data_IF_611890936342
#
_entry.id   IF_611890936342
#
_cell.length_a   1.000
_cell.length_b   1.000
_cell.length_c   1.000
_cell.angle_alpha   90.00
_cell.angle_beta   90.00
_cell.angle_gamma   90.00
#
_symmetry.space_group_name_H-M   'P 1'
#
loop_
_entity.id
_entity.type
_entity.pdbx_description
1 polymer ?
#
# COMPACT_ATOMS: atom_id res chain seq x y z
N UNK A 1 -22.53 21.88 1.76
CA UNK A 1 -21.03 22.09 2.23
C UNK A 1 -20.64 20.94 1.20
N UNK A 2 -19.29 21.17 0.74
CA UNK A 2 -18.55 20.05 0.41
C UNK A 2 -17.51 19.30 1.27
N UNK A 3 -18.40 18.81 1.76
CA UNK A 3 -17.02 17.62 2.12
C UNK A 3 -15.79 16.69 1.32
N UNK A 4 -14.95 18.01 1.84
CA UNK A 4 -13.50 17.66 1.19
C UNK A 4 -13.03 16.58 2.21
N UNK A 5 -12.86 14.96 1.09
CA UNK A 5 -12.36 14.22 1.66
C UNK A 5 -10.97 14.44 2.10
N UNK A 6 -10.71 13.71 3.40
CA UNK A 6 -9.51 13.89 4.28
C UNK A 6 -9.04 12.52 3.49
N UNK A 7 -8.05 12.61 2.58
CA UNK A 7 -6.83 11.57 2.28
C UNK A 7 -6.41 11.50 3.16
N UNK A 8 -5.72 10.61 3.92
CA UNK A 8 -4.47 9.71 4.54
C UNK A 8 -3.55 9.61 4.00
N UNK A 9 -2.04 10.58 4.03
CA UNK A 9 -0.73 9.73 3.30
C UNK A 9 -0.18 9.15 4.18
N UNK A 10 0.64 8.20 3.02
CA UNK A 10 1.19 7.26 4.08
C UNK A 10 2.84 7.13 3.22
N UNK A 11 3.77 6.62 3.36
CA UNK A 11 5.02 5.99 1.81
C UNK A 11 4.99 4.28 2.00
N UNK A 12 5.53 4.02 0.98
CA UNK A 12 6.32 2.35 0.67
C UNK A 12 7.40 2.14 1.52
N UNK A 13 7.34 0.94 2.38
CA UNK A 13 8.67 1.20 2.78
C UNK A 13 8.65 0.82 4.51
N UNK A 14 10.06 0.92 4.87
CA UNK A 14 10.05 1.48 6.65
C UNK A 14 10.66 2.54 6.44
N UNK A 15 10.30 3.31 7.64
CA UNK A 15 11.27 5.11 7.75
C UNK A 15 12.59 5.14 7.41
N UNK A 16 13.25 6.02 6.96
CA UNK A 16 14.68 6.29 6.54
C UNK A 16 15.46 6.34 7.57
N UNK A 17 14.65 7.17 8.75
CA UNK A 17 15.54 6.99 10.75
C UNK A 17 16.17 5.61 10.48
N UNK A 18 15.78 4.44 10.07
CA UNK A 18 15.66 2.73 10.41
C UNK A 18 17.25 2.49 9.67
N UNK A 19 17.94 3.60 9.10
CA UNK A 19 19.26 3.48 8.42
C UNK A 19 19.40 1.82 8.05
N UNK A 20 18.29 0.94 7.67
CA UNK A 20 18.72 -0.51 7.57
C UNK A 20 18.38 -1.19 5.82
N UNK A 21 18.67 -1.27 5.09
CA UNK A 21 18.21 -1.56 3.80
C UNK A 21 17.14 -2.41 3.66
N UNK A 22 17.63 -3.49 4.23
CA UNK A 22 17.01 -4.56 4.42
C UNK A 22 16.98 -5.23 6.07
N UNK A 23 16.03 -6.02 6.36
CA UNK A 23 15.72 -6.47 7.54
C UNK A 23 15.33 -8.17 7.99
N UNK A 24 16.37 -8.82 8.71
CA UNK A 24 15.87 -10.18 8.42
C UNK A 24 15.07 -10.48 9.72
N UNK A 25 14.02 -11.07 9.41
CA UNK A 25 13.10 -11.88 10.66
C UNK A 25 12.63 -13.33 10.35
N UNK A 26 12.68 -13.69 11.83
CA UNK A 26 12.65 -15.20 12.05
C UNK A 26 11.52 -15.31 12.86
N UNK A 27 10.88 -14.32 12.92
CA UNK A 27 9.51 -14.85 13.84
C UNK A 27 8.45 -13.23 13.37
N UNK A 28 7.48 -13.72 13.96
CA UNK A 28 6.40 -12.90 13.86
C UNK A 28 6.43 -11.46 14.84
N UNK A 29 7.05 -12.05 16.02
CA UNK A 29 7.21 -11.37 16.98
C UNK A 29 8.03 -9.91 16.23
N UNK A 30 9.42 -10.26 16.04
CA UNK A 30 10.19 -9.36 14.52
C UNK A 30 9.25 -8.31 14.24
N UNK A 31 8.16 -8.82 13.45
CA UNK A 31 7.80 -8.28 12.17
C UNK A 31 6.72 -7.27 13.25
N UNK A 32 5.90 -7.46 14.51
CA UNK A 32 5.18 -6.50 15.19
C UNK A 32 6.21 -5.53 15.73
N UNK A 33 7.70 -6.08 16.01
CA UNK A 33 8.14 -4.90 16.58
C UNK A 33 8.46 -3.71 15.55
N UNK A 34 8.85 -4.19 14.34
CA UNK A 34 8.98 -3.07 13.22
C UNK A 34 8.32 -2.71 12.90
N UNK A 35 6.56 -2.63 12.96
CA UNK A 35 4.97 -2.19 12.73
C UNK A 35 4.91 -1.47 14.14
N UNK A 36 5.70 -1.87 15.58
CA UNK A 36 5.43 -0.97 16.50
C UNK A 36 6.02 0.24 16.38
N UNK A 37 7.47 0.02 16.37
CA UNK A 37 8.65 0.85 15.89
C UNK A 37 8.29 2.23 14.45
N UNK A 38 8.10 1.71 13.59
CA UNK A 38 7.60 2.56 12.32
C UNK A 38 6.29 3.26 12.55
N UNK A 39 5.25 2.54 13.47
CA UNK A 39 4.00 3.68 13.68
C UNK A 39 4.59 4.74 14.62
N UNK A 40 5.75 4.38 15.82
CA UNK A 40 5.84 5.11 16.83
C UNK A 40 6.81 6.55 15.93
N UNK A 41 8.02 6.00 14.90
CA UNK A 41 8.34 6.91 14.39
C UNK A 41 7.89 8.03 13.58
N UNK A 42 6.68 7.10 12.93
CA UNK A 42 5.50 8.14 12.22
C UNK A 42 4.46 9.00 12.80
N UNK A 43 4.20 8.61 14.35
CA UNK A 43 3.66 9.05 14.78
C UNK A 43 4.24 11.21 14.80
N UNK A 44 5.34 11.06 15.14
CA UNK A 44 6.24 11.82 15.25
C UNK A 44 5.95 13.03 14.31
N UNK A 45 5.84 12.58 13.25
CA UNK A 45 5.85 13.24 11.49
C UNK A 45 4.84 13.51 11.50
N UNK A 46 3.60 13.09 12.17
CA UNK A 46 2.31 13.00 12.15
C UNK A 46 1.48 12.53 10.62
N UNK A 47 2.44 11.03 10.76
CA UNK A 47 2.14 10.35 9.56
C UNK A 47 1.10 9.10 10.22
N UNK A 48 -0.19 9.08 10.21
CA UNK A 48 -0.72 7.94 10.53
C UNK A 48 -0.78 7.04 10.13
N UNK A 49 -0.32 6.49 8.79
CA UNK A 49 -0.55 5.11 8.10
C UNK A 49 0.89 4.59 8.10
N UNK A 50 0.89 3.00 8.11
CA UNK A 50 2.57 2.43 7.47
C UNK A 50 1.55 1.94 6.53
N UNK A 51 2.71 1.62 5.44
CA UNK A 51 2.88 0.07 4.12
C UNK A 51 4.28 -0.13 4.53
N UNK A 52 3.98 -1.70 4.75
CA UNK A 52 5.30 -2.28 4.87
C UNK A 52 5.59 -2.69 3.48
N UNK A 53 6.84 -2.77 2.60
CA UNK A 53 7.65 -3.48 1.56
C UNK A 53 8.22 -5.16 1.57
N UNK A 54 7.76 -5.88 1.87
CA UNK A 54 8.22 -7.00 1.41
C UNK A 54 9.97 -6.96 0.99
N UNK A 55 9.76 -6.05 0.17
CA UNK A 55 11.41 -5.96 -0.65
C UNK A 55 12.24 -5.64 0.33
N UNK A 56 12.15 -4.99 1.59
CA UNK A 56 12.90 -4.56 2.56
C UNK A 56 12.91 -5.26 3.78
N UNK A 57 12.16 -6.67 3.66
CA UNK A 57 12.46 -7.43 4.38
C UNK A 57 13.38 -8.89 3.97
N UNK A 58 14.01 -9.75 4.23
CA UNK A 58 14.43 -11.34 4.49
C UNK A 58 13.85 -11.82 5.38
N UNK A 59 12.39 -12.78 4.84
CA UNK A 59 11.78 -13.78 6.19
C UNK A 59 12.47 -15.47 6.02
N UNK A 60 13.07 -15.75 6.77
CA UNK A 60 13.52 -17.16 7.50
C UNK A 60 12.37 -17.80 7.33
N UNK A 61 12.79 -19.20 7.48
CA UNK A 61 11.75 -20.39 7.74
C UNK A 61 11.12 -20.41 8.31
N UNK A 62 12.11 -20.15 9.72
CA UNK A 62 11.24 -20.06 10.80
C UNK A 62 9.77 -19.02 11.01
N UNK A 63 9.97 -18.21 10.72
CA UNK A 63 9.42 -17.11 10.31
C UNK A 63 7.85 -17.75 9.98
N UNK A 64 7.84 -18.35 8.92
CA UNK A 64 6.49 -19.08 8.79
C UNK A 64 6.10 -19.96 9.59
N UNK A 65 6.98 -21.22 10.13
CA UNK A 65 6.20 -21.94 11.05
C UNK A 65 6.16 -21.54 12.42
N UNK A 66 6.42 -20.26 12.77
CA UNK A 66 5.84 -19.32 14.21
C UNK A 66 4.48 -18.83 14.45
N UNK A 67 4.45 -18.82 15.76
CA UNK A 67 2.77 -18.68 15.93
C UNK A 67 2.87 -17.41 16.54
N UNK A 68 2.18 -16.64 16.57
CA UNK A 68 1.71 -15.27 17.59
C UNK A 68 1.42 -16.23 19.08
N UNK A 69 1.86 -16.35 19.68
CA UNK A 69 1.94 -16.55 21.74
C UNK A 69 0.88 -15.63 22.34
N UNK A 70 0.00 -15.08 22.01
CA UNK A 70 -0.74 -14.16 22.49
C UNK A 70 -1.16 -14.61 23.89
N UNK A 71 -0.66 -15.00 24.95
CA UNK A 71 -0.95 -15.53 26.22
C UNK A 71 0.29 -14.81 26.91
N UNK A 72 1.51 -14.62 25.73
CA UNK A 72 2.76 -14.09 26.61
C UNK A 72 2.70 -12.97 27.17
N UNK A 73 2.21 -12.74 28.34
CA UNK A 73 2.96 -11.45 28.54
C UNK A 73 3.27 -10.30 27.40
N UNK A 74 4.45 -10.51 27.28
CA UNK A 74 5.57 -9.83 26.42
C UNK A 74 4.71 -9.13 24.86
N UNK A 75 3.94 -10.15 24.61
CA UNK A 75 3.41 -10.25 23.04
C UNK A 75 2.00 -9.07 23.35
N UNK A 76 1.12 -9.95 24.37
CA UNK A 76 0.19 -9.31 24.54
C UNK A 76 0.12 -7.82 25.22
N UNK A 77 1.12 -7.45 25.61
CA UNK A 77 1.50 -5.98 26.15
C UNK A 77 2.09 -4.69 24.42
N UNK A 78 2.81 -5.51 23.42
CA UNK A 78 3.20 -5.40 22.20
C UNK A 78 1.72 -4.86 21.90
N UNK A 79 1.22 -5.92 21.66
CA UNK A 79 -0.30 -5.88 20.41
C UNK A 79 -0.79 -4.83 20.76
N UNK A 80 -1.57 -4.80 22.48
CA UNK A 80 -2.01 -3.52 23.05
C UNK A 80 -1.12 -2.36 22.90
N UNK A 81 -0.22 -2.31 22.97
CA UNK A 81 0.95 -0.99 22.40
C UNK A 81 0.82 -0.61 20.80
N UNK A 82 0.59 -1.48 19.95
CA UNK A 82 0.45 -0.94 18.72
C UNK A 82 -1.28 -1.42 18.73
N UNK A 83 -2.28 -1.42 19.07
CA UNK A 83 -3.70 -1.05 19.21
C UNK A 83 -3.83 -0.15 19.75
N UNK A 84 -3.38 0.23 21.02
CA UNK A 84 -3.29 1.71 21.33
C UNK A 84 -3.14 3.27 20.05
N UNK A 85 -2.05 2.97 19.58
CA UNK A 85 -1.39 3.47 18.72
C UNK A 85 -2.25 3.56 17.19
N UNK A 86 -3.24 2.63 16.98
CA UNK A 86 -3.94 1.79 15.62
C UNK A 86 -5.20 3.09 16.23
N UNK A 87 -6.02 3.17 17.23
CA UNK A 87 -7.02 3.26 18.29
C UNK A 87 -7.15 5.14 17.68
N UNK A 88 -5.95 5.48 18.79
CA UNK A 88 -6.16 6.99 19.37
C UNK A 88 -5.20 8.23 17.94
N UNK A 89 -5.07 7.02 16.50
CA UNK A 89 -4.55 8.00 15.85
C UNK A 89 -5.53 7.85 14.46
N UNK A 90 -6.10 6.39 14.39
CA UNK A 90 -7.08 6.15 13.44
C UNK A 90 -6.20 5.41 12.43
N UNK A 91 -4.63 5.17 12.58
CA UNK A 91 -3.92 4.41 12.18
C UNK A 91 -4.00 3.37 11.13
N UNK A 92 -3.92 3.45 10.01
CA UNK A 92 -3.69 1.93 9.00
C UNK A 92 -2.84 1.10 8.49
N UNK A 93 -2.81 -0.25 8.70
CA UNK A 93 -1.69 -0.67 8.25
C UNK A 93 -1.72 -1.51 7.26
N UNK A 94 -0.67 -1.41 6.11
CA UNK A 94 -0.66 -2.19 4.73
C UNK A 94 0.32 -2.99 4.52
N UNK A 95 0.78 -3.65 4.06
CA UNK A 95 1.39 -4.66 3.55
C UNK A 95 1.35 -5.21 1.84
N UNK A 96 2.90 -4.51 0.96
CA UNK A 96 2.99 -4.69 0.16
C UNK A 96 3.99 -5.50 -0.62
N UNK A 97 3.23 -6.70 -1.19
CA UNK A 97 4.29 -7.83 -1.44
C UNK A 97 5.31 -7.37 -2.82
N UNK A 98 6.38 -7.52 -2.70
CA UNK A 98 7.16 -7.41 -4.10
C UNK A 98 7.22 -8.07 -4.92
N UNK A 99 7.59 -8.23 -5.94
CA UNK A 99 7.88 -8.83 -7.27
C UNK A 99 8.75 -9.73 -6.80
N UNK A 100 9.21 -10.56 -5.70
CA UNK A 100 9.54 -11.65 -5.86
C UNK A 100 8.96 -12.82 -5.00
N UNK A 101 6.69 -12.09 -4.20
CA UNK A 101 5.92 -13.04 -4.27
C UNK A 101 4.95 -13.04 -5.23
N UNK A 102 4.77 -14.13 -5.63
CA UNK A 102 3.68 -14.38 -6.74
C UNK A 102 2.83 -15.63 -6.88
N UNK A 103 1.14 -15.66 -6.41
CA UNK A 103 0.80 -16.58 -6.06
C UNK A 103 0.52 -17.18 -7.98
N UNK A 104 0.59 -16.07 -9.05
CA UNK A 104 0.29 -16.98 -10.68
C UNK A 104 1.86 -17.84 -11.28
N UNK A 105 3.23 -17.52 -9.98
CA UNK A 105 4.40 -18.24 -10.24
C UNK A 105 3.97 -19.95 -10.70
N UNK A 106 4.59 -20.52 -11.63
CA UNK A 106 4.35 -21.57 -12.24
C UNK A 106 5.70 -22.21 -11.12
N UNK A 107 6.57 -21.62 -10.80
CA UNK A 107 7.34 -22.14 -9.59
C UNK A 107 6.89 -22.34 -8.12
N UNK A 108 6.39 -24.08 -7.68
CA UNK A 108 5.98 -24.58 -6.89
C UNK A 108 6.55 -23.99 -5.70
N UNK A 109 7.89 -24.02 -5.77
CA UNK A 109 8.83 -23.10 -4.37
C UNK A 109 7.89 -21.75 -4.21
N UNK A 110 8.16 -20.72 -4.94
CA UNK A 110 7.45 -19.31 -4.73
C UNK A 110 6.20 -19.16 -4.40
N UNK A 111 5.65 -20.04 -5.22
CA UNK A 111 4.06 -20.30 -4.91
C UNK A 111 3.35 -20.48 -3.82
N UNK A 112 4.48 -21.32 -3.08
CA UNK A 112 4.13 -21.91 -1.91
C UNK A 112 4.86 -21.19 -0.62
N UNK A 113 6.14 -19.88 -0.75
CA UNK A 113 6.24 -19.64 -0.44
C UNK A 113 5.60 -17.97 -0.36
N UNK A 114 5.01 -17.71 -1.21
CA UNK A 114 3.75 -16.29 -1.47
C UNK A 114 2.56 -17.07 -0.30
N UNK A 115 2.45 -18.61 -0.38
CA UNK A 115 1.57 -18.62 -0.05
C UNK A 115 1.09 -18.49 1.72
N UNK A 116 2.56 -19.30 1.73
CA UNK A 116 3.01 -19.05 3.58
C UNK A 116 2.71 -17.61 4.12
N UNK A 117 3.72 -16.43 3.26
CA UNK A 117 3.68 -15.34 3.22
C UNK A 117 2.51 -15.03 3.74
N UNK A 118 1.41 -14.48 3.01
CA UNK A 118 0.31 -14.08 3.03
C UNK A 118 -0.70 -14.47 4.28
N UNK A 119 -0.75 -15.98 4.70
CA UNK A 119 -1.07 -16.52 5.47
C UNK A 119 -0.27 -16.02 6.87
N UNK A 120 0.90 -16.28 7.20
CA UNK A 120 1.78 -15.15 8.28
C UNK A 120 0.97 -14.10 8.30
N UNK A 121 0.92 -12.97 7.51
CA UNK A 121 0.54 -11.81 7.50
C UNK A 121 -0.94 -11.65 7.53
N UNK A 122 -1.35 -12.40 7.22
CA UNK A 122 -2.64 -12.30 8.01
C UNK A 122 -2.79 -12.21 9.20
N UNK A 123 -2.32 -13.70 9.69
CA UNK A 123 -2.56 -14.16 11.16
C UNK A 123 -2.39 -13.04 12.10
N UNK A 124 -0.89 -12.33 11.63
CA UNK A 124 -0.52 -11.33 12.22
C UNK A 124 -1.63 -9.82 12.39
N UNK A 125 -2.22 -9.61 11.02
CA UNK A 125 -3.44 -8.99 10.96
C UNK A 125 -4.81 -8.84 11.62
N UNK A 126 -4.84 -10.36 11.44
CA UNK A 126 -5.87 -11.26 12.87
C UNK A 126 -5.38 -10.47 14.46
N UNK A 127 -4.37 -10.27 14.89
CA UNK A 127 -4.19 -10.61 16.33
C UNK A 127 -4.11 -8.80 16.29
N UNK A 128 -3.95 -7.89 15.24
CA UNK A 128 -3.62 -6.48 15.32
C UNK A 128 -5.71 -5.55 14.79
N UNK A 129 -6.56 -7.29 15.09
CA UNK A 129 -8.31 -6.39 14.47
C UNK A 129 -8.22 -5.89 13.46
N UNK A 130 -7.05 -6.12 12.28
CA UNK A 130 -7.58 -5.44 10.62
C UNK A 130 -7.73 -6.71 10.35
N UNK A 131 -9.10 -6.47 9.52
CA UNK A 131 -10.05 -6.67 9.09
C UNK A 131 -10.57 -6.32 7.82
N UNK A 132 -10.06 -5.31 7.05
CA UNK A 132 -9.90 -4.66 5.57
C UNK A 132 -9.13 -5.08 4.74
N UNK A 133 -9.55 -4.72 3.55
CA UNK A 133 -8.06 -4.97 1.96
C UNK A 133 -7.30 -3.91 2.56
N UNK A 134 -6.10 -4.91 3.05
CA UNK A 134 -4.69 -4.31 3.57
C UNK A 134 -3.25 -4.83 3.02
N UNK A 135 -3.83 -5.61 2.17
CA UNK A 135 -2.58 -7.15 1.59
C UNK A 135 -2.61 -6.95 0.10
N UNK A 136 -1.37 -6.06 -0.43
CA UNK A 136 -1.64 -5.65 -1.65
C UNK A 136 -0.96 -6.67 -2.90
N UNK A 137 -1.20 -7.39 -3.44
CA UNK A 137 -1.02 -7.93 -4.55
C UNK A 137 -0.32 -7.64 -6.08
N UNK A 138 0.47 -8.06 -6.29
CA UNK A 138 0.22 -8.06 -7.95
C UNK A 138 0.67 -9.04 -8.49
N UNK A 139 0.24 -9.69 -9.70
CA UNK A 139 -0.67 -10.65 -10.77
C UNK A 139 1.01 -11.42 -10.56
N UNK A 140 2.21 -11.13 -11.11
CA UNK A 140 3.30 -11.06 -11.41
C UNK A 140 3.50 -11.17 -13.18
N UNK A 141 4.81 -12.01 -13.72
CA UNK A 141 4.83 -11.83 -14.58
C UNK A 141 4.34 -12.68 -15.58
N UNK A 142 4.21 -11.87 -16.86
CA UNK A 142 3.56 -12.89 -17.65
C UNK A 142 4.14 -13.65 -19.27
N UNK A 143 4.85 -14.87 -18.45
CA UNK A 143 5.50 -15.51 -19.12
C UNK A 143 4.37 -16.48 -19.66
N UNK A 144 4.29 -16.31 -20.82
CA UNK A 144 3.05 -17.81 -21.43
C UNK A 144 1.67 -16.77 -21.93
N UNK A 145 1.04 -17.71 -21.81
CA UNK A 145 -0.84 -16.64 -21.91
C UNK A 145 -1.23 -16.34 -20.90
N UNK A 146 -1.44 -14.82 -20.79
CA UNK A 146 -1.80 -13.88 -19.62
C UNK A 146 -3.54 -14.37 -19.28
N UNK A 147 -3.87 -14.80 -20.24
CA UNK A 147 -5.43 -15.54 -19.52
C UNK A 147 -5.03 -17.11 -18.67
N UNK A 148 -4.54 -17.41 -19.33
CA UNK A 148 -4.20 -18.68 -18.30
C UNK A 148 -3.40 -18.18 -16.81
N UNK A 149 -2.17 -17.07 -17.03
CA UNK A 149 -1.78 -16.75 -15.64
C UNK A 149 -2.91 -15.90 -14.96
N UNK A 150 -3.91 -14.87 -15.17
CA UNK A 150 -5.20 -14.68 -14.54
C UNK A 150 -6.15 -15.56 -14.11
N UNK A 151 -6.25 -16.80 -14.71
CA UNK A 151 -7.37 -17.43 -14.28
C UNK A 151 -6.27 -18.74 -13.08
N UNK A 152 -5.08 -18.45 -13.02
CA UNK A 152 -4.47 -19.62 -12.30
C UNK A 152 -3.98 -18.96 -10.66
N UNK A 153 -3.78 -17.24 -10.85
CA UNK A 153 -4.24 -16.38 -9.88
C UNK A 153 -5.32 -16.74 -9.50
N UNK A 154 -6.45 -16.50 -9.96
CA UNK A 154 -7.78 -16.37 -9.29
C UNK A 154 -8.06 -17.61 -8.70
N UNK A 155 -7.61 -18.88 -9.32
CA UNK A 155 -7.63 -20.07 -8.60
C UNK A 155 -7.05 -20.78 -7.15
N UNK A 156 -6.07 -19.74 -7.17
CA UNK A 156 -5.28 -20.06 -6.28
C UNK A 156 -5.54 -18.42 -4.94
N UNK A 157 -6.20 -17.63 -5.49
CA UNK A 157 -6.86 -16.96 -4.07
C UNK A 157 -7.80 -17.32 -3.65
N UNK A 158 -8.87 -17.87 -4.84
CA UNK A 158 -10.09 -18.83 -4.46
C UNK A 158 -9.76 -20.16 -3.30
N UNK A 159 -8.29 -21.07 -3.45
CA UNK A 159 -8.09 -21.55 -2.51
C UNK A 159 -7.36 -20.97 -1.45
N UNK A 160 -6.91 -19.91 -0.78
CA UNK A 160 -6.58 -19.39 0.04
C UNK A 160 -7.93 -19.32 1.11
N UNK A 161 -7.77 -19.26 2.50
CA UNK A 161 -8.48 -19.35 3.57
C UNK A 161 -9.29 -18.37 3.47
N UNK A 162 -10.68 -17.97 3.94
CA UNK A 162 -11.10 -16.60 3.82
C UNK A 162 -10.98 -15.77 4.34
N UNK A 163 -10.16 -15.43 5.64
CA UNK A 163 -9.66 -14.38 6.19
C UNK A 163 -8.44 -14.01 5.14
N UNK A 164 -7.85 -14.62 4.81
CA UNK A 164 -6.79 -14.09 3.98
C UNK A 164 -7.18 -13.25 2.84
N UNK A 165 -8.36 -14.16 2.18
CA UNK A 165 -8.63 -13.65 0.88
C UNK A 165 -9.40 -12.25 1.28
N UNK A 166 -9.99 -12.03 2.91
CA UNK A 166 -10.70 -10.30 2.58
C UNK A 166 -9.86 -9.33 2.81
N UNK A 167 -8.37 -9.65 3.54
CA UNK A 167 -7.55 -8.84 3.04
C UNK A 167 -6.66 -8.53 1.82
N UNK A 168 -7.31 -9.51 0.54
CA UNK A 168 -6.34 -9.03 0.15
C UNK A 168 -6.37 -7.74 -1.15
N UNK A 169 -5.55 -7.36 -1.63
CA UNK A 169 -6.34 -6.18 -3.03
C UNK A 169 -5.12 -5.92 -4.23
N UNK A 170 -5.88 -6.89 -5.30
CA UNK A 170 -4.66 -6.54 -6.31
C UNK A 170 -3.95 -5.21 -7.30
N UNK A 171 -2.89 -4.92 -7.10
CA UNK A 171 -2.40 -3.40 -8.18
C UNK A 171 -2.26 -3.86 -9.52
N UNK A 172 -2.35 -3.02 -10.48
CA UNK A 172 -1.93 -2.46 -12.09
C UNK A 172 -0.52 -2.32 -11.95
N UNK A 173 -0.21 -3.08 -13.44
CA UNK A 173 1.89 -3.24 -13.88
C UNK A 173 1.77 -2.22 -14.39
N UNK A 174 3.05 -1.51 -14.62
CA UNK A 174 4.13 -0.37 -15.31
C UNK A 174 4.42 -0.84 -16.91
N UNK A 175 3.96 -2.19 -17.16
CA UNK A 175 4.59 -2.73 -18.27
C UNK A 175 3.60 -3.16 -19.19
N UNK A 176 3.55 -2.80 -20.72
CA UNK A 176 2.07 -3.16 -21.31
C UNK A 176 1.85 -4.51 -21.67
N UNK A 177 3.11 -5.62 -21.09
CA UNK A 177 3.20 -7.10 -21.21
C UNK A 177 2.50 -7.53 -19.95
N UNK A 178 2.32 -6.88 -19.15
CA UNK A 178 1.21 -6.85 -17.44
C UNK A 178 0.43 -6.50 -17.86
N UNK A 179 -0.59 -6.51 -16.41
CA UNK A 179 -1.73 -6.45 -16.55
C UNK A 179 -1.78 -4.65 -16.33
N UNK A 180 -2.85 -4.41 -16.50
CA UNK A 180 -3.76 -3.13 -16.82
C UNK A 180 -4.86 -2.88 -15.97
N UNK A 181 -5.53 -2.30 -15.18
CA UNK A 181 -6.85 -1.77 -14.78
C UNK A 181 -8.06 -2.68 -15.40
N UNK A 182 -7.78 -2.63 -16.95
CA UNK A 182 -8.78 -3.09 -17.56
C UNK A 182 -8.67 -4.87 -17.41
N UNK A 183 -7.34 -5.14 -17.38
CA UNK A 183 -7.43 -6.54 -17.38
C UNK A 183 -7.49 -7.17 -15.79
N UNK A 184 -7.04 -6.44 -14.15
CA UNK A 184 -7.55 -6.72 -13.38
C UNK A 184 -9.29 -6.91 -12.90
N UNK A 185 -9.66 -5.59 -13.60
CA UNK A 185 -11.21 -5.57 -13.26
C UNK A 185 -11.85 -6.92 -14.24
N UNK A 186 -11.69 -6.99 -15.50
CA UNK A 186 -12.60 -8.25 -16.34
C UNK A 186 -11.58 -9.75 -15.86
N UNK A 187 -10.58 -9.90 -14.99
CA UNK A 187 -10.04 -10.76 -15.32
C UNK A 187 -9.87 -11.46 -13.96
N UNK A 188 -9.65 -10.75 -12.83
CA UNK A 188 -9.46 -11.02 -11.38
C UNK A 188 -10.78 -10.34 -10.60
N UNK A 189 -11.23 -9.28 -11.04
CA UNK A 189 -12.29 -8.60 -10.14
C UNK A 189 -13.96 -9.33 -10.11
N UNK A 190 -14.00 -9.29 -11.38
CA UNK A 190 -15.31 -10.70 -11.47
C UNK A 190 -15.32 -12.09 -10.59
N UNK A 191 -14.22 -12.50 -10.98
CA UNK A 191 -14.08 -13.77 -10.56
C UNK A 191 -13.79 -13.88 -8.74
N UNK A 192 -13.00 -13.12 -8.52
CA UNK A 192 -12.41 -13.12 -6.75
C UNK A 192 -12.60 -11.96 -6.13
N UNK A 193 -13.35 -11.04 -6.68
CA UNK A 193 -14.19 -10.22 -5.82
C UNK A 193 -13.00 -8.92 -4.91
N UNK A 194 -11.81 -9.41 -5.27
CA UNK A 194 -10.59 -8.81 -4.03
C UNK A 194 -10.83 -7.47 -5.19
N UNK A 195 -10.67 -6.64 -4.14
CA UNK A 195 -10.35 -5.21 -4.71
C UNK A 195 -9.34 -5.02 -4.95
N UNK A 196 -9.38 -3.64 -6.48
CA UNK A 196 -8.24 -2.88 -7.14
C UNK A 196 -8.01 -1.60 -6.51
N UNK A 197 -6.22 -1.82 -6.11
CA UNK A 197 -5.51 -0.90 -5.81
C UNK A 197 -4.99 -0.03 -6.54
N UNK A 198 -5.33 1.17 -7.48
CA UNK A 198 -5.08 1.54 -8.23
C UNK A 198 -3.41 2.39 -8.23
N UNK A 199 -2.41 1.97 -8.85
CA UNK A 199 -1.34 2.66 -8.92
C UNK A 199 -1.11 3.46 -9.91
N UNK A 200 -0.94 4.96 -9.63
CA UNK A 200 -0.99 5.75 -10.74
C UNK A 200 0.58 5.38 -11.85
N UNK A 201 1.38 5.31 -11.58
CA UNK A 201 2.88 5.44 -12.13
C UNK A 201 2.50 4.08 -13.02
N UNK A 202 1.82 3.15 -12.85
CA UNK A 202 1.90 1.91 -13.37
C UNK A 202 0.83 1.84 -14.45
N UNK A 203 -0.20 2.85 -14.28
CA UNK A 203 -1.01 3.30 -15.60
C UNK A 203 -1.09 4.13 -16.62
N UNK A 204 -0.07 5.35 -15.94
CA UNK A 204 0.88 6.09 -16.98
C UNK A 204 1.77 5.22 -17.85
N UNK A 205 2.31 3.80 -17.65
CA UNK A 205 2.51 3.00 -18.65
C UNK A 205 2.28 1.72 -19.46
N UNK A 206 1.00 1.79 -18.71
CA UNK A 206 0.23 0.53 -18.93
C UNK A 206 -1.46 1.03 -19.15
N UNK A 207 -1.82 1.99 -19.79
CA UNK A 207 -2.88 2.32 -19.39
C UNK A 207 -4.35 1.40 -20.02
N UNK A 208 -4.17 0.41 -20.42
CA UNK A 208 -5.45 -0.31 -21.11
C UNK A 208 -5.92 -0.16 -21.86
N UNK A 209 -6.07 1.47 -22.57
CA UNK A 209 -7.30 1.73 -23.39
C UNK A 209 -7.97 2.56 -22.55
N UNK A 210 -7.56 3.00 -20.98
CA UNK A 210 -8.19 3.90 -20.32
C UNK A 210 -7.36 5.43 -19.94
N UNK A 211 -8.30 6.63 -19.69
CA UNK A 211 -7.72 7.83 -19.23
C UNK A 211 -7.74 7.71 -17.49
N UNK A 212 -6.66 8.22 -17.40
CA UNK A 212 -6.28 7.96 -15.61
C UNK A 212 -7.51 8.31 -14.57
N UNK A 213 -8.40 8.91 -15.38
CA UNK A 213 -9.93 9.38 -14.54
C UNK A 213 -10.67 8.52 -14.34
N UNK A 214 -10.82 7.60 -15.76
CA UNK A 214 -11.47 6.72 -16.00
C UNK A 214 -10.99 5.13 -14.92
N UNK A 215 -9.57 5.02 -15.09
CA UNK A 215 -9.14 3.86 -14.74
C UNK A 215 -9.42 3.93 -12.93
N UNK A 216 -8.85 5.32 -12.18
CA UNK A 216 -9.31 5.50 -10.87
C UNK A 216 -10.48 5.31 -10.46
N UNK A 217 -12.00 5.65 -11.37
CA UNK A 217 -13.36 5.67 -11.13
C UNK A 217 -13.35 3.82 -10.92
N UNK A 218 -13.00 2.96 -12.32
CA UNK A 218 -12.77 1.64 -12.45
C UNK A 218 -12.45 1.41 -11.05
N UNK A 219 -11.63 1.44 -10.41
CA UNK A 219 -10.57 0.92 -9.42
C UNK A 219 -11.42 0.90 -8.40
N UNK A 220 -11.87 2.12 -7.88
CA UNK A 220 -12.47 2.61 -6.50
C UNK A 220 -14.06 2.00 -6.49
N UNK A 221 -14.53 2.01 -7.89
CA UNK A 221 -15.99 1.33 -8.00
C UNK A 221 -15.94 -0.32 -7.32
N UNK A 222 -14.65 -0.90 -7.16
CA UNK A 222 -14.55 -2.35 -6.39
C UNK A 222 -14.55 -2.47 -5.27
N UNK A 223 -14.01 -1.19 -4.20
CA UNK A 223 -14.04 -1.56 -2.65
C UNK A 223 -15.21 -1.28 -2.10
N UNK A 224 -16.71 -1.31 -2.86
CA UNK A 224 -17.82 -1.64 -2.18
C UNK A 224 -18.30 -0.99 -0.95
N UNK A 225 -17.85 0.16 -0.28
CA UNK A 225 -17.28 0.97 0.44
C UNK A 225 -16.20 1.34 1.59
N UNK A 226 -15.56 0.31 1.21
CA UNK A 226 -14.14 0.67 1.91
C UNK A 226 -13.38 1.41 1.09
N UNK A 227 -12.92 2.26 2.25
CA UNK A 227 -11.74 3.23 1.97
C UNK A 227 -10.60 3.29 0.89
N UNK A 228 -10.72 3.35 -0.49
CA UNK A 228 -10.06 3.00 -1.32
C UNK A 228 -8.04 3.02 -1.24
N UNK A 229 -7.32 2.40 -1.54
CA UNK A 229 -5.97 2.27 -1.70
C UNK A 229 -5.51 2.88 -2.68
N UNK A 230 -4.87 3.82 -2.80
CA UNK A 230 -4.45 4.77 -4.43
C UNK A 230 -2.81 4.88 -3.86
N UNK A 231 -1.67 4.15 -5.08
CA UNK A 231 0.02 4.22 -4.66
C UNK A 231 0.15 4.93 -6.07
N UNK A 232 0.74 6.29 -5.54
CA UNK A 232 1.00 7.77 -6.33
C UNK A 232 2.50 7.45 -6.47
N UNK A 233 2.83 7.77 -7.37
CA UNK A 233 4.58 8.24 -7.45
C UNK A 233 4.51 8.93 -8.89
N UNK A 234 5.78 9.93 -8.62
CA UNK A 234 5.86 10.47 -10.31
C UNK A 234 7.41 9.76 -10.64
N UNK A 235 7.35 9.88 -12.11
CA UNK A 235 8.72 9.32 -12.49
C UNK A 235 10.24 10.54 -11.92
N UNK A 236 11.40 9.25 -11.82
CA UNK A 236 12.65 10.78 -11.39
C UNK A 236 13.25 10.94 -12.94
N UNK A 237 12.56 10.43 -13.98
CA UNK A 237 13.05 11.22 -15.50
C UNK A 237 11.69 11.85 -16.07
N UNK A 238 11.91 12.68 -16.63
CA UNK A 238 11.23 13.77 -17.73
C UNK A 238 11.68 13.71 -18.79
N UNK A 239 10.88 13.92 -19.96
CA UNK A 239 11.29 14.30 -21.08
C UNK A 239 11.19 15.90 -20.80
N UNK A 240 11.59 16.28 -22.56
CA UNK A 240 11.85 17.95 -22.49
C UNK A 240 10.39 18.36 -22.71
N UNK A 241 9.80 17.89 -22.53
CA UNK A 241 7.60 18.21 -22.59
C UNK A 241 7.23 17.88 -21.39
N UNK A 242 7.82 17.47 -20.13
CA UNK A 242 7.58 17.14 -18.85
C UNK A 242 6.64 15.89 -18.42
N UNK A 243 7.16 14.69 -19.68
CA UNK A 243 6.45 13.42 -19.79
C UNK A 243 7.14 12.55 -19.10
N UNK A 244 6.43 11.90 -18.37
CA UNK A 244 7.30 10.45 -17.57
C UNK A 244 7.88 9.62 -18.25
N UNK A 245 9.76 9.36 -18.47
CA UNK A 245 9.69 8.69 -19.43
C UNK A 245 10.46 6.95 -18.93
N UNK A 246 10.07 6.91 -17.34
CA UNK A 246 10.58 5.85 -16.74
C UNK A 246 9.43 5.80 -15.48
N UNK A 247 9.35 4.16 -15.00
CA UNK A 247 8.49 3.98 -13.71
C UNK A 247 9.60 3.91 -12.54
N UNK A 248 10.67 4.62 -12.48
CA UNK A 248 11.57 4.58 -11.28
C UNK A 248 11.13 5.88 -10.62
N UNK A 249 10.60 5.57 -9.43
CA UNK A 249 9.83 6.80 -8.33
C UNK A 249 11.50 7.65 -8.37
N UNK A 250 10.62 9.33 -8.47
CA UNK A 250 10.67 10.59 -7.60
C UNK A 250 11.45 10.43 -6.06
N UNK A 251 12.31 11.26 -5.97
CA UNK A 251 12.41 11.58 -4.51
C UNK A 251 11.44 12.49 -3.40
N UNK A 252 10.78 13.01 -4.37
CA UNK A 252 9.31 13.83 -4.03
C UNK A 252 8.75 14.05 -4.92
N UNK A 253 7.29 14.20 -4.80
CA UNK A 253 6.73 14.79 -5.52
C UNK A 253 6.31 16.35 -5.71
N UNK A 254 6.19 16.77 -6.96
CA UNK A 254 5.76 17.96 -7.42
C UNK A 254 4.90 18.33 -7.81
N UNK A 255 3.78 17.70 -8.19
CA UNK A 255 2.35 17.76 -8.11
C UNK A 255 1.59 17.79 -7.10
N UNK A 256 0.22 18.10 -7.09
CA UNK A 256 -1.06 17.38 -6.18
C UNK A 256 -1.43 16.60 -6.88
N UNK A 257 -1.26 15.56 -5.77
CA UNK A 257 -2.34 14.22 -5.97
C UNK A 257 -4.03 14.49 -6.79
N UNK A 258 -3.78 14.07 -7.52
CA UNK A 258 -5.66 13.98 -8.47
C UNK A 258 -6.20 12.85 -7.46
N UNK A 259 -6.76 13.31 -6.53
CA UNK A 259 -7.99 12.57 -5.56
C UNK A 259 -9.17 12.54 -6.24
N UNK A 260 -9.82 13.04 -6.81
CA UNK A 260 -10.88 13.39 -8.04
C UNK A 260 -12.16 13.42 -7.21
N UNK A 261 -11.56 13.97 -5.76
CA UNK A 261 -12.78 15.14 -4.32
C UNK A 261 -13.60 13.22 -3.80
N UNK A 262 -12.75 12.15 -3.72
CA UNK A 262 -12.65 10.93 -2.88
C UNK A 262 -11.69 10.97 -1.90
N UNK A 263 -11.97 10.34 -0.82
CA UNK A 263 -11.53 10.00 0.35
C UNK A 263 -10.46 8.65 0.42
N UNK A 264 -9.13 8.55 0.03
CA UNK A 264 -8.54 7.79 -0.53
C UNK A 264 -7.51 7.41 1.20
N UNK A 265 -6.58 6.18 1.05
CA UNK A 265 -5.49 5.85 1.81
C UNK A 265 -4.34 5.95 0.66
N UNK A 266 -3.47 7.05 0.47
CA UNK A 266 -2.73 7.58 -0.24
C UNK A 266 -1.01 6.76 0.48
N UNK A 267 -0.63 5.95 -0.57
CA UNK A 267 0.73 5.41 -0.01
C UNK A 267 1.74 5.88 -1.41
N UNK A 268 2.37 6.54 -0.58
CA UNK A 268 3.69 7.49 -1.70
C UNK A 268 5.02 6.12 -2.29
N UNK A 269 4.56 5.89 -3.43
CA UNK A 269 6.32 4.85 -3.75
C UNK A 269 6.93 6.09 -4.05
N UNK A 270 7.95 6.51 -3.34
CA UNK A 270 8.91 7.95 -3.13
C UNK A 270 9.95 7.66 -3.00
N UNK A 271 11.42 8.27 -3.06
CA UNK A 271 13.01 7.35 -2.67
C UNK A 271 13.09 8.36 -0.82
N UNK A 272 12.15 9.00 -0.69
CA UNK A 272 12.70 9.87 0.52
C UNK A 272 11.36 9.90 1.48
N UNK A 273 10.79 9.24 0.99
CA UNK A 273 9.61 8.24 1.97
C UNK A 273 8.90 8.97 3.16
N UNK A 274 9.33 9.52 3.87
CA UNK A 274 8.37 9.91 5.75
C UNK A 274 9.17 11.55 5.09
N UNK A 275 9.68 12.28 4.36
CA UNK A 275 10.18 13.35 4.19
C UNK A 275 9.56 13.62 2.98
N UNK A 276 9.15 12.74 2.19
CA UNK A 276 8.74 13.27 1.25
C UNK A 276 6.94 13.34 1.52
N UNK A 277 6.32 12.62 3.03
CA UNK A 277 4.92 12.63 3.19
C UNK A 277 4.71 13.85 3.78
N UNK A 278 6.20 14.44 4.36
CA UNK A 278 6.03 15.76 4.92
C UNK A 278 5.72 16.76 4.37
N UNK A 279 7.15 16.87 3.34
CA UNK A 279 6.95 17.57 2.12
C UNK A 279 5.58 17.88 1.69
N UNK A 280 5.05 17.12 1.25
CA UNK A 280 3.96 17.35 0.34
C UNK A 280 2.88 17.23 0.94
N UNK A 281 2.55 16.94 2.42
CA UNK A 281 1.99 17.63 3.43
C UNK A 281 1.66 19.17 3.55
N UNK A 282 2.95 19.57 4.22
CA UNK A 282 4.05 21.04 3.75
C UNK A 282 2.51 21.69 2.30
N UNK A 283 3.47 21.81 1.22
CA UNK A 283 3.43 22.35 0.38
C UNK A 283 1.97 21.83 -0.41
N UNK A 284 1.04 21.37 0.14
CA UNK A 284 -0.38 20.91 -1.01
C UNK A 284 -1.71 20.43 0.50
N UNK A 285 -1.28 20.14 1.75
CA UNK A 285 -2.48 20.00 2.20
C UNK A 285 -2.66 21.01 3.19
N UNK A 286 -1.42 21.63 3.92
CA UNK A 286 -1.32 22.61 4.87
C UNK A 286 -1.96 24.44 4.36
N UNK A 287 -2.87 24.29 3.19
CA UNK A 287 -3.32 25.59 2.87
C UNK A 287 -5.01 25.78 3.81
N UNK A 288 -4.86 25.70 4.69
CA UNK A 288 -5.79 27.52 5.37
C UNK A 288 -4.98 27.88 5.10
N UNK A 289 -6.35 29.04 4.43
CA UNK A 289 -4.83 30.45 3.76
C UNK A 289 -5.38 31.10 5.70
N UNK A 290 -3.90 30.99 6.17
CA UNK A 290 -3.59 32.31 7.73
C UNK A 290 -4.43 33.41 6.86
N UNK A 291 -5.93 33.79 7.49
CA UNK A 291 -6.56 35.12 7.44
C UNK A 291 -5.85 35.59 8.43
N UNK A 292 -4.86 36.37 7.64
CA UNK A 292 -3.85 37.50 8.82
C UNK A 292 -5.39 38.96 8.61
N UNK A 293 -6.25 38.84 9.85
CA UNK A 293 -7.01 39.99 10.62
C UNK A 293 -5.94 41.21 10.69
N UNK A 294 -5.91 41.72 9.77
CA UNK A 294 -5.14 43.11 9.87
C UNK A 294 -5.82 44.04 11.12
N UNK A 295 -5.42 43.73 12.55
CA UNK A 295 -5.94 44.52 13.58
C UNK A 295 -5.64 45.75 13.03
N UNK A 296 -6.71 46.48 12.83
CA UNK A 296 -7.23 48.08 12.59
C UNK A 296 -6.66 48.52 14.23
N UNK A 297 -5.20 49.30 13.63
CA UNK A 297 -4.92 50.21 14.94
C UNK A 297 -6.08 51.56 14.64
N UNK A 298 -6.79 51.12 15.68
CA UNK A 298 -8.01 53.14 15.68
C UNK A 298 -6.43 54.33 16.21
N UNK A 299 -5.96 54.79 15.24
CA UNK A 299 -5.38 56.20 16.10
C UNK A 299 -6.53 57.01 16.97
N UNK A 300 -6.22 57.06 18.10
CA UNK A 300 -6.87 58.23 18.72
C UNK A 300 -5.46 59.44 18.55
#
# INVERSE_FOLDING_TARGET
MNNVGFSEITYLGFPLSFNNSKYYLSSKTDLLNLIYNSLVENTKRRIKNICIDSSEIEFSNDFFSDTIDEESNDISDLLDKINKIIVVYSSRIFFYCSKEYFLSSQIDEIRNKTVSLLNSISSIFDSLGINYPSIILRIGSAYGNRKEIMKSFCSRVLDLPKETRSKLTVTNDDKPSLFSVTDLLSGIYYETQIPISFRFIGHIFNNGGLTVREAFFLSNSTWKGEIPIFIHSESKERDQEGNFVSSSPSDYLTNRIPTFGLNLNIILEVNRKEDSCVKYSRDFLSLTPIIFTKKNKKKK
#
